data_IF_562507414203
#
_entry.id   IF_562507414203
#
_cell.length_a   1.000
_cell.length_b   1.000
_cell.length_c   1.000
_cell.angle_alpha   90.00
_cell.angle_beta   90.00
_cell.angle_gamma   90.00
#
_symmetry.space_group_name_H-M   'P 1'
#
loop_
_entity.id
_entity.type
_entity.pdbx_description
1 polymer ?
#
# COMPACT_ATOMS: atom_id res chain seq x y z
N UNK A 1 4.88 1.13 27.72
CA UNK A 1 5.14 0.31 26.45
C UNK A 1 3.69 1.50 25.98
N UNK A 2 3.37 2.17 24.92
CA UNK A 2 3.21 2.88 24.38
C UNK A 2 1.97 1.90 23.51
N UNK A 3 1.02 1.61 23.39
CA UNK A 3 -0.10 1.04 23.02
C UNK A 3 -0.11 1.39 21.37
N UNK A 4 0.47 1.08 20.35
CA UNK A 4 -0.10 1.44 18.97
C UNK A 4 -1.05 1.62 18.40
N UNK A 5 -1.97 2.64 18.76
CA UNK A 5 -3.23 2.94 18.84
C UNK A 5 -3.50 2.56 17.15
N UNK A 6 -4.13 1.51 16.78
CA UNK A 6 -4.21 1.52 15.04
C UNK A 6 -5.77 2.29 14.93
N UNK A 7 -5.41 3.12 14.10
CA UNK A 7 -6.69 3.82 13.54
C UNK A 7 -7.82 2.77 12.51
N UNK A 8 -9.23 3.02 13.13
CA UNK A 8 -10.14 2.51 12.03
C UNK A 8 -10.55 3.27 11.48
N UNK A 9 -10.21 3.21 9.47
CA UNK A 9 -10.91 4.01 8.50
C UNK A 9 -12.22 4.07 8.86
N UNK A 10 -13.07 5.21 7.86
CA UNK A 10 -14.53 5.38 7.67
C UNK A 10 -14.25 5.20 6.27
N UNK A 11 -14.25 3.85 5.61
CA UNK A 11 -13.87 3.59 4.68
C UNK A 11 -15.88 3.80 3.44
N UNK A 12 -15.56 4.21 2.24
CA UNK A 12 -16.69 4.68 1.56
C UNK A 12 -16.52 5.06 0.38
N UNK A 13 -16.28 4.09 -0.76
CA UNK A 13 -16.01 4.52 -2.27
C UNK A 13 -14.59 4.35 -2.30
N UNK A 14 -14.29 5.18 -3.01
CA UNK A 14 -12.71 5.97 -3.21
C UNK A 14 -11.65 5.66 -2.50
N UNK A 15 -12.07 5.69 -1.44
CA UNK A 15 -11.43 5.65 -0.08
C UNK A 15 -10.79 4.42 0.34
N UNK A 16 -11.47 3.27 0.00
CA UNK A 16 -11.34 2.08 0.11
C UNK A 16 -10.12 1.76 -0.74
N UNK A 17 -10.11 2.16 -2.14
CA UNK A 17 -9.72 1.47 -3.76
C UNK A 17 -7.79 2.33 -3.40
N UNK A 18 -8.11 3.36 -2.49
CA UNK A 18 -6.69 4.31 -2.27
C UNK A 18 -6.00 3.41 -1.33
N UNK A 19 -6.90 2.61 -0.05
CA UNK A 19 -6.52 1.69 0.70
C UNK A 19 -5.72 0.71 -0.12
N UNK A 20 -6.11 -0.46 -0.84
CA UNK A 20 -5.60 -1.31 -1.55
C UNK A 20 -4.21 -1.04 -2.30
N UNK A 21 -4.27 0.16 -2.80
CA UNK A 21 -3.24 0.86 -3.76
C UNK A 21 -1.63 0.66 -2.70
N UNK A 22 -2.18 1.61 -1.34
CA UNK A 22 -1.24 1.54 -0.22
C UNK A 22 -0.84 0.13 0.48
N UNK A 23 -1.28 -0.80 0.07
CA UNK A 23 -1.35 -2.31 0.96
C UNK A 23 -0.47 -2.58 -0.16
N UNK A 24 -0.34 -2.78 -2.04
CA UNK A 24 0.05 -3.30 -2.42
C UNK A 24 1.28 -3.00 -2.73
N UNK A 25 2.00 -0.98 -2.37
CA UNK A 25 3.37 -0.65 -2.45
C UNK A 25 3.44 -0.88 -1.14
N UNK A 26 2.96 -1.16 0.01
CA UNK A 26 3.82 -1.70 1.51
C UNK A 26 4.30 -2.80 1.42
N UNK A 27 3.33 -4.02 0.56
CA UNK A 27 3.70 -5.12 0.70
C UNK A 27 5.24 -5.20 -0.18
N UNK A 28 4.99 -4.99 -1.30
CA UNK A 28 6.20 -5.01 -2.28
C UNK A 28 7.21 -3.97 -1.74
N UNK A 29 6.87 -2.97 -0.56
CA UNK A 29 8.22 -2.39 -0.22
C UNK A 29 9.07 -3.21 0.86
N UNK A 30 8.47 -4.48 1.94
CA UNK A 30 8.81 -5.32 2.36
C UNK A 30 9.40 -6.78 1.87
N UNK A 31 9.04 -7.02 0.27
CA UNK A 31 9.27 -8.10 -0.56
C UNK A 31 10.65 -7.70 -0.94
N UNK A 32 11.67 -8.74 -1.02
CA UNK A 32 13.24 -8.98 -1.65
C UNK A 32 13.00 -8.68 -2.71
N UNK A 33 14.01 -7.94 -3.21
CA UNK A 33 14.25 -7.52 -4.64
C UNK A 33 13.48 -6.07 -4.94
N UNK A 34 12.63 -5.47 -4.00
CA UNK A 34 11.52 -4.29 -4.29
C UNK A 34 12.52 -3.11 -5.51
N UNK A 35 11.95 -2.74 -6.10
CA UNK A 35 12.38 -1.44 -6.85
C UNK A 35 12.56 -0.29 -6.44
N UNK A 36 11.53 0.02 -5.52
CA UNK A 36 10.91 1.35 -4.80
C UNK A 36 10.98 0.60 -3.29
N UNK A 37 11.22 1.75 -2.56
CA UNK A 37 10.38 1.60 -1.52
C UNK A 37 9.84 2.58 -0.44
N UNK A 38 8.00 2.74 -0.43
CA UNK A 38 7.25 3.43 -0.27
C UNK A 38 7.19 3.48 1.00
N UNK A 39 8.36 4.37 2.22
CA UNK A 39 7.89 4.22 3.89
C UNK A 39 6.41 4.45 4.01
N UNK A 40 6.07 5.52 3.64
CA UNK A 40 4.50 5.82 3.99
C UNK A 40 3.39 4.91 3.78
N UNK A 41 3.14 4.15 2.95
CA UNK A 41 2.23 3.16 2.39
C UNK A 41 2.83 2.24 4.15
N UNK A 42 3.99 1.55 4.40
CA UNK A 42 4.08 0.81 5.35
C UNK A 42 3.85 1.27 6.42
N UNK A 43 4.07 2.60 6.63
CA UNK A 43 3.96 3.12 7.85
C UNK A 43 2.15 3.01 8.26
N UNK A 44 1.63 3.67 6.97
CA UNK A 44 0.20 4.10 6.97
C UNK A 44 -0.54 2.38 7.34
N UNK A 45 -0.63 1.19 6.65
CA UNK A 45 -1.23 -0.27 6.62
C UNK A 45 -0.52 -0.65 7.81
N UNK A 46 0.74 -0.08 8.65
CA UNK A 46 0.74 -1.00 9.77
C UNK A 46 0.19 -0.23 11.09
N UNK A 47 -0.48 1.15 11.05
CA UNK A 47 -1.17 1.74 11.98
C UNK A 47 -2.76 1.82 11.39
N UNK A 48 -3.47 0.86 10.28
CA UNK A 48 -4.38 0.75 9.79
C UNK A 48 -5.02 -0.87 10.95
N UNK A 49 -6.14 -0.46 11.45
CA UNK A 49 -7.14 -1.66 11.76
C UNK A 49 -7.89 -1.52 10.55
N UNK A 50 -7.57 -2.57 9.47
CA UNK A 50 -8.26 -2.61 8.37
C UNK A 50 -7.66 -4.35 7.84
N UNK A 51 -8.94 -4.84 7.37
CA UNK A 51 -8.50 -6.26 6.75
C UNK A 51 -8.43 -6.00 5.61
N UNK A 52 -7.02 -6.34 5.35
CA UNK A 52 -6.42 -6.25 3.14
C UNK A 52 -6.39 -7.93 3.52
N UNK A 53 -7.25 -8.74 3.41
CA UNK A 53 -7.50 -9.87 3.20
C UNK A 53 -7.75 -9.77 1.73
N UNK A 54 -8.70 -9.24 1.46
CA UNK A 54 -9.52 -9.02 -0.24
C UNK A 54 -7.76 -8.86 -1.27
N UNK A 55 -7.36 -7.46 -0.89
CA UNK A 55 -5.97 -6.90 -1.78
C UNK A 55 -5.17 -8.22 -1.90
N UNK A 56 -4.73 -8.90 -0.67
CA UNK A 56 -3.74 -10.10 -0.78
C UNK A 56 -3.89 -10.50 -1.88
N UNK A 57 -5.26 -11.60 -2.23
CA UNK A 57 -5.88 -12.30 -3.06
C UNK A 57 -5.45 -11.80 -4.45
N UNK A 58 -5.95 -10.50 -4.98
CA UNK A 58 -5.89 -9.76 -5.92
C UNK A 58 -4.51 -9.34 -6.67
N UNK A 59 -3.73 -10.66 -6.73
CA UNK A 59 -2.54 -10.86 -7.29
C UNK A 59 -2.32 -9.54 -8.98
N UNK A 60 -3.61 -9.35 -9.57
CA UNK A 60 -3.51 -8.20 -10.83
C UNK A 60 -3.27 -6.86 -10.21
N UNK A 61 -4.73 -6.64 -9.41
CA UNK A 61 -4.24 -5.28 -9.07
C UNK A 61 -3.01 -5.09 -8.22
N UNK A 62 -2.42 -5.72 -7.59
CA UNK A 62 -1.12 -5.49 -6.81
C UNK A 62 0.02 -5.37 -7.70
N UNK A 63 0.02 -6.12 -8.81
CA UNK A 63 0.93 -6.30 -10.16
C UNK A 63 0.42 -5.03 -10.88
N UNK A 64 -0.78 -4.23 -10.92
CA UNK A 64 -0.78 -2.96 -11.90
C UNK A 64 -0.44 -1.73 -10.75
N UNK A 65 -0.58 -1.84 -9.52
CA UNK A 65 -0.48 -0.89 -8.74
C UNK A 65 1.35 -0.30 -8.61
N UNK A 66 1.79 -1.62 -8.39
CA UNK A 66 3.52 -2.24 -9.06
C UNK A 66 3.95 -1.27 -10.39
N UNK A 67 3.30 -1.76 -11.09
CA UNK A 67 3.92 -0.93 -12.58
C UNK A 67 3.75 0.33 -13.26
N UNK A 68 2.13 0.73 -12.28
CA UNK A 68 2.30 2.56 -12.18
C UNK A 68 2.90 3.10 -11.39
N UNK A 69 3.75 2.39 -10.28
CA UNK A 69 4.78 3.44 -9.72
C UNK A 69 5.54 3.62 -10.02
N UNK A 70 6.43 1.89 -10.72
CA UNK A 70 7.72 2.68 -11.57
C UNK A 70 7.63 3.36 -12.36
N UNK A 71 6.16 3.28 -13.82
CA UNK A 71 6.60 3.88 -14.56
C UNK A 71 6.47 5.55 -14.13
N UNK A 72 5.35 6.10 -13.58
CA UNK A 72 5.18 6.82 -12.90
C UNK A 72 6.57 8.23 -12.40
N UNK A 73 7.07 6.88 -11.40
CA UNK A 73 8.24 7.70 -10.58
C UNK A 73 9.64 7.57 -11.43
N UNK A 74 9.65 6.47 -12.66
CA UNK A 74 10.65 7.36 -13.75
C UNK A 74 9.84 8.19 -14.44
N UNK A 75 8.98 8.42 -14.78
CA UNK A 75 8.38 9.91 -15.22
C UNK A 75 8.48 11.59 -14.57
N UNK A 76 8.51 11.02 -13.73
CA UNK A 76 8.93 12.30 -12.91
C UNK A 76 10.35 12.66 -12.12
N UNK A 77 11.10 11.90 -12.50
CA UNK A 77 12.36 12.14 -11.55
C UNK A 77 13.37 12.82 -13.12
N UNK A 78 13.32 13.63 -12.53
CA UNK A 78 14.49 14.60 -13.25
C UNK A 78 15.60 14.91 -12.69
#
# INVERSE_FOLDING_TARGET
MQSDMKVQPKLTGAAETMLQSFYARAKYSKSKGHKFYDAKAVEIVEKLDYDFSDAEKDGKMNQGVIARTLVFDELVSD
#
